data_IF_762342676442
#
_entry.id   IF_762342676442
#
_cell.length_a   1.000
_cell.length_b   1.000
_cell.length_c   1.000
_cell.angle_alpha   90.00
_cell.angle_beta   90.00
_cell.angle_gamma   90.00
#
_symmetry.space_group_name_H-M   'P 1'
#
loop_
_entity.id
_entity.type
_entity.pdbx_description
1 polymer ?
#
# COMPACT_ATOMS: atom_id res chain seq x y z
N UNK A 1 25.66 -6.15 -7.07
CA UNK A 1 27.00 -6.03 -6.53
C UNK A 1 27.10 -5.72 -4.72
N UNK A 2 26.02 -4.78 -4.40
CA UNK A 2 26.29 -4.51 -3.13
C UNK A 2 24.42 -5.83 -2.36
N UNK A 3 24.39 -6.44 -3.17
CA UNK A 3 23.06 -7.41 -2.72
C UNK A 3 21.72 -6.60 -2.19
N UNK A 4 21.45 -5.18 -2.22
CA UNK A 4 20.01 -4.68 -2.09
C UNK A 4 19.05 -4.74 -3.01
N UNK A 5 17.94 -4.71 -2.07
CA UNK A 5 16.40 -4.76 -2.74
C UNK A 5 16.39 -3.38 -2.91
N UNK A 6 15.53 -2.84 -3.84
CA UNK A 6 15.40 -1.53 -3.88
C UNK A 6 14.04 -1.28 -4.14
N UNK A 7 13.55 0.23 -3.56
CA UNK A 7 11.75 0.52 -3.64
C UNK A 7 12.34 2.21 -4.61
N UNK A 8 11.91 2.14 -5.48
CA UNK A 8 11.73 3.38 -6.09
C UNK A 8 10.75 4.08 -5.87
N UNK A 9 10.38 5.48 -5.60
CA UNK A 9 9.85 6.68 -5.45
C UNK A 9 9.90 7.60 -6.31
N UNK A 10 9.06 8.53 -6.34
CA UNK A 10 8.95 9.36 -7.61
C UNK A 10 8.99 9.10 -8.75
N UNK A 11 9.12 10.63 -9.22
CA UNK A 11 8.79 10.45 -11.05
C UNK A 11 10.47 10.43 -11.83
N UNK A 12 10.70 9.48 -12.97
CA UNK A 12 9.60 9.19 -13.83
C UNK A 12 9.33 7.79 -14.36
N UNK A 13 9.27 6.41 -13.83
CA UNK A 13 9.21 5.49 -14.73
C UNK A 13 7.69 4.69 -13.39
N UNK A 14 6.80 4.25 -14.36
CA UNK A 14 6.25 3.44 -14.10
C UNK A 14 6.83 2.14 -13.88
N UNK A 15 6.41 1.20 -13.31
CA UNK A 15 6.67 -0.68 -13.34
C UNK A 15 6.58 -0.99 -14.82
N UNK A 16 7.12 -1.45 -15.48
CA UNK A 16 7.60 -1.67 -17.36
C UNK A 16 7.74 -3.72 -17.05
N UNK A 17 7.81 -4.63 -16.32
CA UNK A 17 8.06 -5.51 -16.17
C UNK A 17 9.75 -5.84 -15.60
N UNK A 18 9.94 -5.25 -15.27
CA UNK A 18 11.66 -4.61 -14.79
C UNK A 18 12.29 -5.48 -13.92
N UNK A 19 11.36 -5.81 -12.52
CA UNK A 19 11.44 -7.30 -11.90
C UNK A 19 11.89 -8.37 -12.71
N UNK A 20 11.65 -8.81 -13.61
CA UNK A 20 11.76 -9.82 -14.43
C UNK A 20 13.39 -9.80 -14.53
N UNK A 21 14.06 -8.64 -15.19
CA UNK A 21 15.49 -8.35 -15.69
C UNK A 21 16.28 -8.40 -14.32
N UNK A 22 15.36 -7.24 -13.55
CA UNK A 22 16.17 -6.93 -11.94
C UNK A 22 15.19 -7.64 -10.58
N UNK A 23 15.19 -8.64 -10.53
CA UNK A 23 14.30 -9.31 -9.11
C UNK A 23 14.68 -8.01 -8.08
N UNK A 24 15.81 -7.71 -8.03
CA UNK A 24 15.85 -6.49 -6.63
C UNK A 24 15.52 -5.12 -6.68
N UNK A 25 14.58 -4.88 -7.62
CA UNK A 25 14.12 -4.03 -8.33
C UNK A 25 12.34 -4.15 -7.83
N UNK A 26 12.09 -4.25 -6.34
CA UNK A 26 11.13 -4.95 -5.85
C UNK A 26 9.78 -4.81 -6.23
N UNK A 27 9.62 -3.19 -6.12
CA UNK A 27 8.46 -2.33 -5.63
C UNK A 27 8.58 -0.86 -6.34
N UNK A 28 7.71 -0.16 -6.53
CA UNK A 28 7.29 1.64 -7.15
C UNK A 28 6.51 1.94 -6.66
N UNK A 29 6.86 3.14 -6.47
CA UNK A 29 5.41 4.50 -5.72
C UNK A 29 4.64 4.24 -6.79
N UNK A 30 4.66 5.31 -7.54
CA UNK A 30 4.19 4.86 -9.33
C UNK A 30 2.45 5.52 -8.25
N UNK A 31 2.05 5.83 -7.33
CA UNK A 31 1.20 6.47 -6.90
C UNK A 31 1.15 7.30 -6.30
N UNK A 32 0.01 7.82 -5.41
CA UNK A 32 -0.43 8.32 -4.02
C UNK A 32 -0.18 7.34 -3.05
N UNK A 33 -0.07 7.59 -2.00
CA UNK A 33 0.05 7.08 -0.67
C UNK A 33 -1.54 7.76 0.10
N UNK A 34 -1.98 6.55 0.61
CA UNK A 34 -3.08 7.28 1.34
C UNK A 34 -3.31 8.41 2.06
N UNK A 35 -1.62 8.88 2.78
CA UNK A 35 -1.81 9.99 3.35
C UNK A 35 -0.66 10.65 3.11
N UNK A 36 -0.23 11.37 2.08
CA UNK A 36 0.91 11.78 2.11
C UNK A 36 0.89 13.01 1.23
N UNK A 37 1.69 14.10 1.28
CA UNK A 37 1.40 15.62 0.86
C UNK A 37 0.74 16.56 1.12
N UNK A 38 0.01 16.24 1.94
CA UNK A 38 -1.54 16.59 2.57
C UNK A 38 -2.09 16.18 2.00
N UNK A 39 -2.41 14.81 1.21
CA UNK A 39 -3.35 14.75 -0.03
C UNK A 39 -3.93 13.24 0.78
N UNK A 40 -5.06 13.27 0.02
CA UNK A 40 -5.81 11.97 0.75
C UNK A 40 -6.93 11.51 -0.67
N UNK A 41 -6.22 9.89 -1.17
CA UNK A 41 -7.02 9.45 -2.03
C UNK A 41 -8.32 8.90 -1.95
N UNK A 42 -9.35 8.92 -2.72
CA UNK A 42 -10.57 8.27 -2.57
C UNK A 42 -10.18 6.73 -2.49
N UNK A 43 -12.30 6.45 -2.08
CA UNK A 43 -12.02 4.83 -2.42
C UNK A 43 -11.77 4.13 -3.70
N UNK A 44 -12.55 5.55 -5.02
CA UNK A 44 -12.50 5.19 -5.93
C UNK A 44 -11.31 5.39 -6.68
N UNK A 45 -10.09 5.96 -6.02
CA UNK A 45 -8.69 6.12 -6.82
C UNK A 45 -7.93 4.92 -6.48
N UNK A 46 -8.34 4.54 -5.01
CA UNK A 46 -8.01 3.03 -4.74
C UNK A 46 -7.32 1.91 -5.68
N UNK A 47 -9.39 1.77 -6.10
CA UNK A 47 -9.52 1.08 -7.18
C UNK A 47 -9.08 1.25 -8.65
N UNK A 48 -9.22 2.50 -8.91
CA UNK A 48 -8.30 2.80 -10.23
C UNK A 48 -6.66 2.40 -10.06
N UNK A 49 -6.40 2.77 -9.41
CA UNK A 49 -4.66 2.22 -8.93
C UNK A 49 -4.69 0.45 -8.90
N UNK A 50 -5.35 -0.21 -8.47
CA UNK A 50 -5.52 -1.55 -8.21
C UNK A 50 -5.38 -1.97 -9.94
N UNK A 51 -7.09 -1.40 -10.84
CA UNK A 51 -7.03 -1.88 -12.22
C UNK A 51 -6.29 -0.88 -13.16
N UNK A 52 -5.72 -0.43 -12.99
CA UNK A 52 -4.74 0.72 -13.88
C UNK A 52 -3.36 0.58 -13.49
N UNK A 53 -3.08 1.02 -12.41
CA UNK A 53 -1.27 1.45 -12.87
C UNK A 53 -0.46 -0.14 -12.34
N UNK A 54 -1.59 -0.43 -11.28
CA UNK A 54 -0.97 -2.49 -10.92
C UNK A 54 -0.88 -2.80 -12.00
N UNK A 55 -1.44 -2.71 -13.36
CA UNK A 55 -1.00 -3.58 -14.71
C UNK A 55 0.02 -3.50 -15.11
N UNK A 56 0.71 -2.55 -14.80
CA UNK A 56 1.88 -2.17 -14.98
C UNK A 56 2.96 -3.06 -14.34
N UNK A 57 2.88 -3.57 -13.12
CA UNK A 57 3.83 -3.94 -12.15
C UNK A 57 3.59 -3.73 -10.52
N UNK A 58 4.28 -3.88 -9.25
CA UNK A 58 3.91 -3.89 -8.22
C UNK A 58 4.05 -2.39 -8.03
N UNK A 59 3.43 -1.52 -6.77
CA UNK A 59 2.90 -0.48 -6.43
C UNK A 59 3.45 -0.85 -4.98
N UNK A 60 4.09 0.44 -4.20
CA UNK A 60 4.06 0.67 -2.71
C UNK A 60 3.26 1.66 -2.40
N UNK A 61 1.76 1.40 -2.31
CA UNK A 61 1.56 2.75 -2.04
C UNK A 61 0.93 2.93 -0.07
N UNK A 62 1.56 2.64 0.11
CA UNK A 62 1.92 2.47 1.51
C UNK A 62 0.20 2.67 2.50
N UNK A 63 0.18 1.12 2.08
CA UNK A 63 -0.93 0.87 2.61
C UNK A 63 -1.54 0.84 4.31
N UNK A 64 -2.48 0.52 4.56
CA UNK A 64 -2.42 -0.07 6.51
C UNK A 64 -2.84 1.25 7.19
N UNK A 65 -3.06 2.46 6.97
CA UNK A 65 -3.62 3.29 8.26
C UNK A 65 -4.68 2.94 9.05
N UNK A 66 -3.99 3.27 10.77
CA UNK A 66 -5.14 2.30 11.27
C UNK A 66 -5.22 3.93 12.47
N UNK A 67 -4.69 4.80 12.20
CA UNK A 67 -5.31 6.17 12.77
C UNK A 67 -6.39 6.67 11.58
N UNK A 68 -7.40 6.45 11.52
CA UNK A 68 -8.33 6.98 11.09
C UNK A 68 -9.60 7.65 11.36
N UNK A 69 -9.42 8.45 12.34
CA UNK A 69 -10.16 9.07 13.41
C UNK A 69 -11.26 10.33 12.60
N UNK A 70 -12.34 10.36 12.94
CA UNK A 70 -12.71 11.39 12.14
C UNK A 70 -12.74 13.06 12.88
N UNK A 71 -12.07 13.85 12.37
CA UNK A 71 -11.25 15.42 12.47
C UNK A 71 -9.97 15.22 11.81
N UNK A 72 -9.22 16.06 12.34
CA UNK A 72 -8.05 16.20 12.33
C UNK A 72 -7.05 14.65 13.05
N UNK A 73 -6.00 14.45 11.92
CA UNK A 73 -5.51 12.88 12.23
C UNK A 73 -4.41 13.26 13.70
N UNK A 74 -3.90 12.19 14.48
CA UNK A 74 -3.05 13.36 15.43
C UNK A 74 -1.84 13.51 14.85
N UNK A 75 -1.31 13.47 13.48
CA UNK A 75 -0.55 13.52 12.71
C UNK A 75 -0.14 14.97 12.54
N UNK A 76 0.53 15.79 13.20
CA UNK A 76 0.39 17.35 12.82
C UNK A 76 0.97 17.58 11.59
N UNK A 77 1.40 16.77 10.94
CA UNK A 77 1.86 17.07 9.23
C UNK A 77 0.91 16.81 8.43
N UNK A 78 0.44 15.30 9.21
CA UNK A 78 -1.04 15.08 7.89
C UNK A 78 -1.90 14.60 8.35
N UNK A 79 -2.83 15.76 8.87
CA UNK A 79 -4.00 15.56 9.80
C UNK A 79 -4.81 15.56 8.93
N UNK A 80 -5.04 14.87 7.79
CA UNK A 80 -6.32 15.25 6.47
C UNK A 80 -7.18 14.21 7.41
N UNK A 81 -8.64 14.46 7.08
CA UNK A 81 -9.37 13.02 7.29
C UNK A 81 -9.07 11.86 5.82
N UNK A 82 -9.14 11.02 6.81
CA UNK A 82 -9.26 9.61 5.60
C UNK A 82 -10.16 9.14 5.18
N UNK A 83 -11.30 9.16 4.11
CA UNK A 83 -12.04 8.67 3.68
C UNK A 83 -12.27 6.69 3.27
N UNK A 84 -11.74 6.47 4.41
CA UNK A 84 -11.71 4.84 4.31
C UNK A 84 -11.56 4.33 5.94
N UNK A 85 -11.91 2.76 5.47
CA UNK A 85 -12.16 2.02 6.99
C UNK A 85 -11.22 1.18 7.57
N UNK A 86 -10.73 0.98 9.01
CA UNK A 86 -9.73 0.12 9.38
C UNK A 86 -9.25 -1.22 8.58
N UNK A 87 -10.47 -1.69 8.12
CA UNK A 87 -11.00 -3.08 7.55
C UNK A 87 -10.12 -2.83 6.34
N UNK A 88 -10.77 -1.89 5.51
CA UNK A 88 -10.70 -1.32 4.04
C UNK A 88 -9.01 -1.62 3.76
N UNK A 89 -8.51 -0.70 5.31
CA UNK A 89 -6.92 -0.10 4.97
C UNK A 89 -5.94 -1.45 4.88
N UNK A 90 -6.54 -2.47 6.37
CA UNK A 90 -6.14 -3.61 6.30
C UNK A 90 -6.13 -4.35 5.33
N UNK A 91 -7.31 -4.67 4.75
CA UNK A 91 -7.43 -5.63 3.03
C UNK A 91 -6.98 -4.97 1.93
N UNK A 92 -6.36 -3.36 2.36
CA UNK A 92 -5.61 -3.18 1.08
C UNK A 92 -4.20 -3.66 0.95
N UNK A 93 -3.48 -3.71 1.94
CA UNK A 93 -2.34 -4.67 2.36
C UNK A 93 -1.92 -6.02 1.34
N UNK A 94 -3.06 -6.73 1.02
CA UNK A 94 -3.60 -7.99 0.55
C UNK A 94 -3.67 -7.78 -1.34
N UNK A 95 -4.66 -7.01 -1.60
CA UNK A 95 -4.96 -6.70 -2.40
C UNK A 95 -4.08 -5.97 -3.51
N UNK A 96 -2.94 -4.81 -2.80
CA UNK A 96 -1.90 -4.31 -3.58
C UNK A 96 -0.80 -5.32 -3.66
N UNK A 97 -0.22 -5.77 -4.66
CA UNK A 97 0.51 -6.48 -5.04
C UNK A 97 2.22 -5.40 -4.85
N UNK A 98 2.55 -5.23 -3.99
CA UNK A 98 3.98 -4.22 -3.92
C UNK A 98 5.50 -5.41 -3.47
N UNK A 99 5.51 -6.71 -3.20
CA UNK A 99 6.25 -7.29 -3.40
C UNK A 99 7.24 -7.16 -2.01
N UNK A 100 7.57 -5.72 -1.51
CA UNK A 100 7.68 -5.59 0.11
C UNK A 100 6.57 -4.90 0.48
N UNK A 101 5.59 -4.95 1.42
CA UNK A 101 4.42 -4.13 1.49
C UNK A 101 4.94 -3.46 3.48
N UNK A 102 5.13 -2.08 2.96
CA UNK A 102 5.01 -0.52 3.89
C UNK A 102 3.69 -1.17 4.82
N UNK A 103 4.10 -0.32 6.01
CA UNK A 103 2.93 -0.24 7.40
C UNK A 103 3.41 1.59 7.95
N UNK A 104 2.50 2.09 7.16
CA UNK A 104 2.76 3.39 7.48
C UNK A 104 2.63 3.85 8.66
N UNK A 105 2.00 3.24 9.84
CA UNK A 105 1.74 3.85 11.14
C UNK A 105 2.26 3.73 12.61
N UNK A 106 2.29 4.11 13.21
CA UNK A 106 2.85 3.87 15.05
C UNK A 106 2.45 2.58 14.97
N UNK A 107 3.11 1.62 15.81
CA UNK A 107 2.63 0.46 16.29
C UNK A 107 1.52 0.26 17.48
N UNK A 108 1.70 1.48 17.86
CA UNK A 108 0.53 1.83 19.14
C UNK A 108 -1.11 1.75 18.17
N UNK A 109 -1.34 1.96 17.43
CA UNK A 109 -2.18 2.38 16.47
C UNK A 109 -3.15 0.57 15.84
N UNK A 110 -1.43 -0.06 15.50
CA UNK A 110 -2.06 -1.43 15.32
C UNK A 110 -2.22 -2.28 16.13
N UNK A 111 -1.77 -2.25 17.42
CA UNK A 111 -1.99 -2.79 18.66
C UNK A 111 -3.69 -2.37 19.15
N UNK A 112 -4.67 -1.85 19.08
CA UNK A 112 -5.61 -1.75 19.28
C UNK A 112 -6.63 -2.64 18.53
N UNK A 113 -6.25 -2.83 17.12
CA UNK A 113 -6.90 -4.03 16.63
C UNK A 113 -5.79 -4.88 16.53
N UNK A 114 -5.63 -6.40 17.43
CA UNK A 114 -5.64 -7.50 17.72
C UNK A 114 -5.43 -8.11 16.69
N UNK A 115 -6.96 -8.23 15.49
CA UNK A 115 -7.10 -9.52 14.61
C UNK A 115 -6.33 -8.92 13.46
N UNK A 116 -6.53 -7.74 13.24
CA UNK A 116 -6.35 -7.04 11.71
C UNK A 116 -4.37 -6.93 11.94
N UNK A 117 -4.60 -6.97 13.26
CA UNK A 117 -2.57 -7.15 13.07
C UNK A 117 -2.33 -8.65 12.79
N UNK A 118 -3.41 -9.33 13.62
CA UNK A 118 -2.59 -10.91 13.32
C UNK A 118 -3.27 -10.93 11.64
N UNK A 119 -3.96 -10.83 11.04
CA UNK A 119 -4.29 -10.68 9.70
C UNK A 119 -2.83 -10.32 8.77
N UNK A 120 -2.74 -8.96 9.19
CA UNK A 120 -1.22 -8.30 8.29
C UNK A 120 -0.08 -9.41 8.65
N UNK A 121 0.42 -9.32 10.04
CA UNK A 121 1.26 -10.65 10.29
C UNK A 121 1.08 -11.90 9.03
N UNK A 122 -0.08 -12.31 9.27
CA UNK A 122 -0.12 -13.96 8.47
C UNK A 122 -0.21 -14.13 6.79
N UNK A 123 0.04 -12.48 6.00
CA UNK A 123 0.41 -12.35 4.63
C UNK A 123 1.85 -13.01 4.57
N UNK A 124 1.80 -13.83 3.70
CA UNK A 124 2.92 -14.46 2.91
C UNK A 124 3.31 -14.14 1.54
N UNK A 125 3.50 -12.91 1.52
CA UNK A 125 3.97 -12.15 -0.18
C UNK A 125 5.55 -13.18 -0.54
N UNK A 126 6.42 -13.40 -1.66
CA UNK A 126 5.18 -13.18 -3.10
C UNK A 126 3.94 -14.81 -2.48
N UNK A 127 3.01 -14.06 -3.86
CA UNK A 127 2.20 -15.39 -4.07
C UNK A 127 2.39 -16.54 -5.31
N UNK A 128 2.31 -17.75 -4.93
CA UNK A 128 2.22 -18.73 -5.81
C UNK A 128 1.47 -18.31 -6.74
N UNK A 129 -0.28 -18.43 -6.79
CA UNK A 129 -1.15 -18.07 -6.97
C UNK A 129 -1.84 -16.69 -6.78
N UNK A 130 -2.54 -16.04 -7.89
CA UNK A 130 -3.44 -15.10 -7.79
C UNK A 130 -4.61 -14.53 -8.56
N UNK A 131 -5.45 -14.00 -7.80
CA UNK A 131 -6.79 -14.52 -8.80
C UNK A 131 -7.98 -13.61 -8.30
N UNK A 132 -8.59 -12.58 -9.15
CA UNK A 132 -9.32 -11.60 -9.08
C UNK A 132 -10.56 -12.07 -9.04
N UNK A 133 -11.34 -12.21 -8.18
CA UNK A 133 -12.83 -12.75 -8.05
C UNK A 133 -13.81 -12.20 -8.49
N UNK A 134 -14.36 -11.08 -8.45
CA UNK A 134 -14.82 -10.01 -8.29
C UNK A 134 -14.49 -8.82 -8.63
N UNK A 135 -14.77 -7.94 -10.01
CA UNK A 135 -14.79 -6.67 -10.36
C UNK A 135 -15.82 -6.05 -10.87
N UNK A 136 -16.13 -4.72 -10.87
CA UNK A 136 -17.23 -3.85 -11.39
C UNK A 136 -17.12 -2.70 -12.25
#
# INVERSE_FOLDING_TARGET
QNHLLVDFHDGPVHPYGQMRTFPNAVTREYCHAQLDAHRVFTPSTFTTSVFVNMIAGPLDMNNGMFDLRQGNTTRTDESKPVPSTVVSEAARTLIVFSGVTILPDIPEYYKRYPSLLEFLSAQKMPWKESITYKEK
#
